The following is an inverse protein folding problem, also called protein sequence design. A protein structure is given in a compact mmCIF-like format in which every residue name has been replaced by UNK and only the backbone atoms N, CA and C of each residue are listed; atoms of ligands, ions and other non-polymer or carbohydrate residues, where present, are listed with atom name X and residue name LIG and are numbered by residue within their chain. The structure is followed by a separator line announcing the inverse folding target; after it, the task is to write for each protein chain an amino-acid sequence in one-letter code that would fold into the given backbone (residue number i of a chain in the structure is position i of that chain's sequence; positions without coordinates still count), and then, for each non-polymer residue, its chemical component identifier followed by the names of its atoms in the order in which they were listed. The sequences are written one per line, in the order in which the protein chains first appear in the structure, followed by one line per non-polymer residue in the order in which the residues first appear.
data_IF_691512509584
#
_entry.id   IF_691512509584
#
_cell.length_a   1.000
_cell.length_b   1.000
_cell.length_c   1.000
_cell.angle_alpha   90.00
_cell.angle_beta   90.00
_cell.angle_gamma   90.00
#
_symmetry.space_group_name_H-M   'P 1'
#
loop_
_entity.id
_entity.type
_entity.pdbx_description
1 polymer ?
#
# COMPACT_ATOMS: atom_id res chain seq x y z
N UNK A 1 44.07 41.86 23.12
CA UNK A 1 44.18 40.14 23.69
C UNK A 1 43.47 39.30 22.47
N UNK A 2 43.99 38.31 21.84
CA UNK A 2 43.76 37.53 20.45
C UNK A 2 42.46 36.68 21.08
N UNK A 3 41.60 36.26 20.07
CA UNK A 3 42.03 35.20 19.07
C UNK A 3 40.84 35.22 18.03
N UNK A 4 40.93 34.99 16.38
CA UNK A 4 40.72 34.76 15.71
C UNK A 4 40.59 33.01 15.56
N UNK A 5 39.33 32.68 15.66
CA UNK A 5 39.27 30.90 14.85
C UNK A 5 39.52 31.06 13.93
N UNK A 6 40.21 30.31 13.04
CA UNK A 6 40.36 29.66 11.91
C UNK A 6 39.56 28.27 11.87
N UNK A 7 38.98 28.01 11.12
CA UNK A 7 38.10 26.91 10.94
C UNK A 7 38.55 26.56 9.67
N UNK A 8 39.35 25.03 9.80
CA UNK A 8 40.52 24.42 8.63
C UNK A 8 39.27 23.65 8.21
N UNK A 9 39.47 23.33 6.77
CA UNK A 9 38.66 22.06 6.70
C UNK A 9 39.79 20.75 6.84
N UNK A 10 39.28 19.78 7.13
CA UNK A 10 39.63 18.35 7.07
C UNK A 10 38.71 17.26 6.17
N UNK A 11 39.16 17.06 4.90
CA UNK A 11 38.72 15.96 4.49
C UNK A 11 39.87 14.77 5.00
N UNK A 12 39.48 13.42 5.41
CA UNK A 12 39.84 12.68 5.86
C UNK A 12 39.15 11.02 5.32
N UNK A 13 39.27 10.54 4.32
CA UNK A 13 39.40 9.53 3.63
C UNK A 13 39.55 7.81 5.02
N UNK A 14 38.94 7.13 5.38
CA UNK A 14 39.55 5.91 5.40
C UNK A 14 39.21 4.78 4.77
N UNK A 15 40.27 4.27 4.00
CA UNK A 15 39.75 2.80 3.47
C UNK A 15 40.62 1.87 5.01
N UNK A 16 39.52 0.69 4.58
CA UNK A 16 39.35 -0.60 4.94
C UNK A 16 38.69 -1.79 4.78
N UNK A 17 39.47 -2.43 3.44
CA UNK A 17 39.10 -3.63 4.09
C UNK A 17 40.54 -4.84 4.52
N UNK A 18 40.53 -5.78 5.46
CA UNK A 18 39.84 -7.21 4.62
C UNK A 18 39.05 -7.77 5.42
N UNK A 19 38.32 -9.12 5.36
CA UNK A 19 39.14 -10.42 5.51
C UNK A 19 38.63 -11.53 4.59
N UNK A 20 39.33 -12.67 3.88
CA UNK A 20 39.05 -13.82 3.53
C UNK A 20 38.84 -14.91 4.51
N UNK A 21 38.08 -15.40 4.60
CA UNK A 21 37.67 -16.65 5.72
C UNK A 21 37.00 -17.94 4.81
N UNK A 22 37.96 -19.01 4.24
CA UNK A 22 37.46 -20.28 3.81
C UNK A 22 36.97 -21.22 4.77
N UNK A 23 35.60 -21.58 4.94
CA UNK A 23 35.73 -22.78 5.74
C UNK A 23 33.88 -23.46 5.16
N UNK A 24 34.38 -24.38 4.91
CA UNK A 24 33.85 -26.05 4.59
C UNK A 24 32.79 -26.12 4.00
N UNK A 25 32.86 -26.82 3.16
CA UNK A 25 31.81 -28.05 2.29
C UNK A 25 31.33 -28.81 3.55
N UNK A 26 29.83 -28.99 3.72
CA UNK A 26 28.90 -29.58 4.36
C UNK A 26 28.29 -29.98 3.47
N UNK A 27 28.48 -31.53 3.29
CA UNK A 27 28.19 -32.94 2.65
C UNK A 27 26.59 -33.11 3.69
N UNK A 28 25.74 -33.00 2.90
CA UNK A 28 24.27 -33.23 3.34
C UNK A 28 24.07 -35.04 2.20
N UNK A 29 23.61 -35.36 3.22
CA UNK A 29 23.48 -37.11 2.91
C UNK A 29 21.74 -37.30 1.85
N UNK A 30 22.40 -38.03 0.86
CA UNK A 30 21.16 -38.66 0.28
C UNK A 30 20.45 -39.84 0.89
N UNK A 31 18.98 -39.18 0.94
CA UNK A 31 17.91 -40.43 1.73
C UNK A 31 16.32 -40.18 0.50
N UNK A 32 16.86 -41.44 0.13
CA UNK A 32 15.64 -40.92 -1.32
C UNK A 32 14.16 -42.01 -0.57
N UNK A 33 12.94 -40.75 -0.19
CA UNK A 33 12.10 -40.58 0.12
C UNK A 33 10.96 -41.17 -0.96
N UNK A 34 10.47 -42.60 -0.91
CA UNK A 34 9.37 -42.85 -1.79
C UNK A 34 8.05 -42.23 -2.24
N UNK A 35 8.06 -42.36 -3.31
CA UNK A 35 6.59 -41.83 -4.44
C UNK A 35 5.20 -42.48 -3.71
N UNK A 36 4.42 -41.79 -3.05
CA UNK A 36 3.18 -41.81 -2.71
C UNK A 36 2.38 -40.52 -3.53
N UNK A 37 1.61 -41.37 -4.40
CA UNK A 37 0.71 -40.73 -4.86
C UNK A 37 -0.14 -40.51 -4.60
N UNK A 38 -0.23 -39.53 -3.68
CA UNK A 38 -1.66 -39.02 -3.46
C UNK A 38 -2.28 -37.88 -4.02
N UNK A 39 -3.01 -38.47 -5.43
CA UNK A 39 -3.97 -37.93 -5.94
C UNK A 39 -5.02 -36.86 -5.60
N UNK A 40 -4.88 -35.65 -4.62
CA UNK A 40 -6.31 -35.49 -4.16
C UNK A 40 -6.28 -33.78 -4.95
N UNK A 41 -7.29 -33.86 -5.49
CA UNK A 41 -8.30 -32.66 -5.95
C UNK A 41 -8.21 -31.95 -4.80
N UNK A 42 -7.54 -30.80 -5.14
CA UNK A 42 -7.87 -29.84 -4.38
C UNK A 42 -7.95 -28.67 -5.11
N UNK A 43 -8.71 -28.31 -5.57
CA UNK A 43 -9.23 -26.96 -5.72
C UNK A 43 -8.78 -25.33 -5.99
N UNK A 44 -8.67 -25.08 -7.09
CA UNK A 44 -8.60 -23.33 -7.02
C UNK A 44 -7.00 -23.07 -7.14
N UNK A 45 -5.95 -23.66 -7.55
CA UNK A 45 -4.63 -23.30 -7.73
C UNK A 45 -4.57 -22.38 -8.13
N UNK A 46 -5.23 -21.18 -8.09
CA UNK A 46 -4.26 -19.94 -8.55
C UNK A 46 -3.07 -19.50 -7.76
N UNK A 47 -2.11 -20.21 -7.83
CA UNK A 47 -0.76 -20.81 -7.63
C UNK A 47 -0.30 -18.79 -8.19
N UNK A 48 -0.34 -17.87 -7.65
CA UNK A 48 0.09 -16.40 -8.03
C UNK A 48 1.93 -16.83 -8.60
N UNK A 49 2.34 -18.00 -8.83
CA UNK A 49 3.67 -18.51 -8.55
C UNK A 49 4.15 -18.43 -9.94
N UNK A 50 3.39 -17.67 -11.08
CA UNK A 50 4.14 -16.98 -12.04
C UNK A 50 4.54 -16.02 -11.57
N UNK A 51 5.59 -15.65 -11.69
CA UNK A 51 6.67 -14.10 -11.51
C UNK A 51 5.53 -13.12 -12.89
N UNK A 52 4.60 -12.46 -12.73
CA UNK A 52 3.79 -11.89 -13.61
C UNK A 52 3.98 -10.31 -13.19
N UNK A 53 4.66 -9.79 -13.28
CA UNK A 53 4.71 -8.38 -13.19
C UNK A 53 3.71 -7.42 -13.82
N UNK A 54 3.39 -6.85 -13.05
CA UNK A 54 2.06 -6.05 -12.55
C UNK A 54 2.12 -5.13 -14.22
N UNK A 55 1.04 -5.03 -14.62
CA UNK A 55 0.96 -4.16 -16.18
C UNK A 55 1.24 -2.95 -15.87
N UNK A 56 2.33 -2.55 -17.22
CA UNK A 56 2.92 -1.33 -16.77
C UNK A 56 1.84 0.14 -17.63
N UNK A 57 0.70 -0.54 -17.76
CA UNK A 57 -0.74 0.55 -17.28
C UNK A 57 -1.00 1.13 -16.15
N UNK A 58 -1.15 0.18 -15.46
CA UNK A 58 -1.45 -0.39 -13.93
C UNK A 58 0.09 0.90 -13.23
N UNK A 59 1.35 0.47 -13.45
CA UNK A 59 2.51 1.04 -13.07
C UNK A 59 2.27 2.48 -13.77
N UNK A 60 2.03 2.95 -14.82
CA UNK A 60 1.94 4.29 -14.49
C UNK A 60 0.80 4.97 -14.34
N UNK A 61 -0.43 4.33 -13.91
CA UNK A 61 -1.69 4.98 -13.68
C UNK A 61 -1.33 5.28 -11.53
N UNK A 62 -0.76 4.41 -11.47
CA UNK A 62 -0.13 4.44 -10.09
C UNK A 62 0.72 5.67 -9.64
N UNK A 63 1.57 5.63 -10.65
CA UNK A 63 2.94 6.63 -10.38
C UNK A 63 2.37 8.15 -10.89
N UNK A 64 1.43 8.52 -11.80
CA UNK A 64 0.41 9.52 -12.31
C UNK A 64 -0.12 9.94 -10.88
N UNK A 65 -0.89 8.75 -10.28
CA UNK A 65 -2.33 8.99 -9.09
C UNK A 65 -1.16 9.62 -7.91
N UNK A 66 0.41 9.04 -7.44
CA UNK A 66 1.00 9.18 -6.37
C UNK A 66 1.46 10.90 -6.81
N UNK A 67 1.98 10.88 -8.06
CA UNK A 67 2.51 12.44 -8.30
C UNK A 67 1.39 13.91 -8.46
N UNK A 68 -0.15 13.29 -8.99
CA UNK A 68 -1.48 13.77 -8.67
C UNK A 68 -1.52 13.94 -7.33
N UNK A 69 -1.14 13.54 -5.95
CA UNK A 69 -1.14 13.42 -4.83
C UNK A 69 -2.73 12.51 -4.67
N UNK A 70 -3.25 12.48 -5.13
CA UNK A 70 -4.53 11.59 -5.26
C UNK A 70 -4.13 10.16 -4.55
N UNK A 71 -3.72 9.76 -3.07
CA UNK A 71 -3.40 8.93 -2.17
C UNK A 71 -4.69 7.49 -2.50
N UNK A 72 -5.77 7.96 -2.22
CA UNK A 72 -6.90 7.77 -2.39
C UNK A 72 -6.71 6.41 -3.66
N UNK A 73 -6.55 6.81 -4.41
CA UNK A 73 -6.56 6.20 -6.42
C UNK A 73 -5.02 5.33 -5.72
N UNK A 74 -3.78 5.90 -5.17
CA UNK A 74 -2.91 5.34 -5.42
C UNK A 74 -2.36 4.09 -4.76
N UNK A 75 -3.46 4.48 -3.35
CA UNK A 75 -3.47 2.72 -2.26
C UNK A 75 -4.18 2.24 -3.36
N UNK A 76 -5.39 1.80 -3.85
CA UNK A 76 -5.95 1.06 -4.94
C UNK A 76 -5.30 0.34 -5.66
N UNK A 77 -4.40 1.25 -6.38
CA UNK A 77 -3.56 0.32 -7.10
C UNK A 77 -2.19 0.14 -7.17
N UNK A 78 -1.84 0.46 -5.56
CA UNK A 78 -0.53 -0.16 -4.53
C UNK A 78 -1.04 -1.75 -4.74
N UNK A 79 -2.24 -1.84 -4.18
CA UNK A 79 -2.66 -2.82 -4.00
C UNK A 79 -3.50 -4.27 -4.84
N UNK A 80 -3.77 -3.34 -5.82
CA UNK A 80 -3.65 -4.37 -7.44
C UNK A 80 -2.31 -4.47 -7.45
N UNK A 81 -1.20 -3.77 -7.59
CA UNK A 81 0.13 -3.89 -7.95
C UNK A 81 0.52 -5.73 -7.11
N UNK A 82 0.70 -5.18 -5.53
CA UNK A 82 0.90 -6.28 -4.85
C UNK A 82 -0.04 -8.02 -4.93
N UNK A 83 -1.51 -7.89 -5.75
CA UNK A 83 -1.94 -9.14 -6.34
C UNK A 83 -1.10 -9.32 -7.31
N UNK A 84 -0.49 -8.77 -8.44
CA UNK A 84 0.55 -9.80 -9.08
C UNK A 84 2.11 -9.71 -9.14
N UNK A 85 2.18 -9.02 -7.90
CA UNK A 85 4.08 -8.78 -7.41
C UNK A 85 3.62 -8.87 -5.66
N UNK A 86 3.64 -9.99 -5.07
CA UNK A 86 3.29 -10.29 -3.75
C UNK A 86 4.50 -9.81 -3.22
N UNK A 87 5.57 -10.27 -3.72
CA UNK A 87 6.91 -9.65 -3.28
C UNK A 87 7.80 -8.72 -3.43
N UNK A 88 7.14 -7.86 -3.88
CA UNK A 88 7.62 -6.75 -4.64
C UNK A 88 8.06 -5.69 -3.44
N UNK A 89 9.06 -5.51 -3.03
CA UNK A 89 9.36 -4.85 -1.61
C UNK A 89 8.79 -2.97 -1.94
N UNK A 90 9.41 -2.42 -3.16
CA UNK A 90 8.65 -1.09 -3.48
C UNK A 90 7.03 -0.80 -3.30
N UNK A 91 6.38 -1.81 -3.50
CA UNK A 91 5.15 -2.00 -3.61
C UNK A 91 4.69 -1.70 -1.61
N UNK A 92 4.99 -2.71 -1.13
CA UNK A 92 5.06 -2.97 0.75
C UNK A 92 5.64 -1.41 0.71
N UNK A 93 6.40 -1.13 0.72
CA UNK A 93 7.13 0.26 0.98
C UNK A 93 6.07 1.63 1.01
N UNK A 94 5.33 1.64 -0.68
CA UNK A 94 5.06 2.67 -1.03
C UNK A 94 3.56 2.64 -0.22
N UNK A 95 2.64 1.05 -0.18
CA UNK A 95 0.96 0.74 0.65
C UNK A 95 1.20 1.64 2.04
N UNK A 96 2.48 1.34 2.61
CA UNK A 96 2.87 2.09 3.98
C UNK A 96 2.84 3.42 4.05
N UNK A 97 3.41 4.15 3.04
CA UNK A 97 3.73 5.56 3.06
C UNK A 97 2.35 6.22 2.34
N UNK A 98 1.54 5.52 1.95
CA UNK A 98 -0.25 5.89 0.95
C UNK A 98 -0.26 6.38 2.97
N UNK A 99 -0.65 5.18 3.23
CA UNK A 99 -1.66 5.17 4.25
C UNK A 99 -1.02 5.86 5.45
N UNK A 100 0.39 6.70 5.84
CA UNK A 100 0.52 7.36 6.60
C UNK A 100 0.13 8.74 5.92
N UNK A 101 0.27 9.09 4.39
CA UNK A 101 -0.06 10.22 3.97
C UNK A 101 -1.53 10.75 4.10
N UNK A 102 -2.24 9.47 4.05
CA UNK A 102 -3.77 9.68 4.36
C UNK A 102 -4.37 9.89 5.76
N UNK A 103 -3.61 9.33 6.82
CA UNK A 103 -3.96 9.64 8.11
C UNK A 103 -2.90 11.31 8.45
N UNK A 104 -2.70 11.53 8.02
CA UNK A 104 -2.18 13.31 7.87
C UNK A 104 -2.79 14.15 7.22
N UNK A 105 -3.53 13.56 6.13
CA UNK A 105 -4.15 14.68 5.69
C UNK A 105 -5.39 14.80 6.37
N UNK A 106 -6.30 13.72 6.78
CA UNK A 106 -7.06 13.49 7.29
C UNK A 106 -7.25 14.41 8.66
N UNK A 107 -5.95 14.31 9.64
CA UNK A 107 -5.52 15.55 10.75
C UNK A 107 -5.59 16.63 10.16
N UNK A 108 -5.00 17.27 9.01
CA UNK A 108 -5.11 18.42 8.96
C UNK A 108 -6.42 19.16 8.53
N UNK A 109 -7.30 18.30 7.71
CA UNK A 109 -8.59 18.79 7.36
C UNK A 109 -9.74 18.81 8.81
N UNK A 110 -8.98 18.42 10.03
CA UNK A 110 -9.71 18.72 11.46
C UNK A 110 -9.17 19.87 11.66
N UNK A 111 -8.24 20.98 11.84
CA UNK A 111 -8.31 21.85 12.19
C UNK A 111 -8.40 23.03 11.64
N UNK A 112 -9.03 22.98 10.13
CA UNK A 112 -9.82 24.36 9.48
C UNK A 112 -11.20 24.45 10.36
N UNK A 113 -11.67 23.16 10.81
CA UNK A 113 -13.32 23.25 10.98
C UNK A 113 -13.61 23.66 12.86
N UNK A 114 -12.45 24.06 13.79
CA UNK A 114 -12.65 24.60 15.19
C UNK A 114 -12.51 25.84 15.50
N UNK A 115 -12.88 26.44 14.12
CA UNK A 115 -13.21 28.14 14.35
C UNK A 115 -14.98 28.23 14.35
N UNK A 116 -15.47 28.43 15.46
CA UNK A 116 -16.46 29.34 16.01
C UNK A 116 -18.33 28.32 15.62
N UNK A 117 -18.72 27.44 16.29
CA UNK A 117 -20.70 27.53 16.35
C UNK A 117 -20.79 27.33 17.92
N UNK A 118 -20.43 28.68 18.86
CA UNK A 118 -21.23 28.52 20.11
C UNK A 118 -22.19 29.66 19.56
N UNK A 119 -23.19 29.03 19.23
CA UNK A 119 -24.35 30.00 19.38
C UNK A 119 -25.82 28.61 19.56
N UNK A 120 -25.81 29.11 20.48
CA UNK A 120 -27.31 28.18 21.42
C UNK A 120 -28.54 28.98 20.53
N UNK A 121 -29.08 27.88 19.59
CA UNK A 121 -30.49 28.04 19.51
C UNK A 121 -31.34 26.59 19.55
N UNK A 122 -32.13 27.08 20.70
CA UNK A 122 -33.24 26.45 21.28
C UNK A 122 -33.92 26.29 20.32
N UNK A 123 -34.62 25.19 19.76
CA UNK A 123 -35.34 25.03 18.73
C UNK A 123 -36.35 23.60 19.12
N UNK A 124 -37.40 23.59 19.71
CA UNK A 124 -37.92 22.67 20.07
C UNK A 124 -38.64 22.36 18.84
N UNK A 125 -38.70 20.77 18.08
CA UNK A 125 -40.34 20.92 17.69
C UNK A 125 -40.19 19.41 16.89
N UNK A 126 -40.77 18.35 17.79
CA UNK A 126 -41.38 17.54 17.65
C UNK A 126 -41.71 17.07 15.92
N UNK A 127 -42.46 16.40 15.19
CA UNK A 127 -42.69 16.23 13.96
C UNK A 127 -42.37 14.69 13.24
N UNK A 128 -43.60 14.16 14.12
CA UNK A 128 -43.95 12.42 13.26
C UNK A 128 -44.24 12.68 11.73
N UNK A 129 -44.08 11.55 11.19
CA UNK A 129 -45.32 10.68 10.06
C UNK A 129 -44.14 10.16 9.26
N UNK A 130 -44.29 8.98 9.24
CA UNK A 130 -45.00 8.03 8.57
C UNK A 130 -45.51 8.29 6.80
N UNK A 131 -44.63 7.58 5.96
CA UNK A 131 -45.25 6.03 5.12
C UNK A 131 -44.47 5.62 4.41
N UNK A 132 -44.43 4.14 4.47
CA UNK A 132 -43.85 2.91 3.71
C UNK A 132 -44.74 3.04 2.55
N UNK A 133 -44.66 2.14 1.19
CA UNK A 133 -43.57 1.58 -0.01
C UNK A 133 -44.04 1.85 -1.20
N UNK A 134 -43.10 1.11 -1.79
CA UNK A 134 -43.24 0.77 -3.24
C UNK A 134 -43.88 1.10 -4.54
N UNK A 135 -43.04 0.94 -5.12
CA UNK A 135 -43.70 0.22 -6.75
C UNK A 135 -42.70 0.11 -8.23
N UNK A 136 -42.54 -0.73 -8.06
CA UNK A 136 -42.86 -1.56 -9.67
C UNK A 136 -42.42 -0.50 -10.84
N UNK A 137 -41.80 -1.30 -11.82
CA UNK A 137 -41.79 -1.85 -13.20
C UNK A 137 -41.21 -1.86 -13.91
N UNK A 138 -41.05 -2.85 -14.37
CA UNK A 138 -40.09 -3.70 -15.83
C UNK A 138 -40.31 -2.79 -16.80
N UNK A 139 -39.30 -3.00 -17.65
CA UNK A 139 -39.74 -3.05 -18.73
C UNK A 139 -38.30 -3.36 -20.00
N UNK A 140 -38.87 -4.06 -20.82
CA UNK A 140 -37.80 -5.26 -21.41
C UNK A 140 -37.70 -4.68 -23.20
N UNK A 141 -37.10 -4.75 -23.36
CA UNK A 141 -36.20 -4.97 -25.21
C UNK A 141 -35.51 -5.01 -25.73
N UNK A 142 -35.01 -6.08 -26.32
CA UNK A 142 -34.12 -6.41 -27.11
C UNK A 142 -34.04 -5.84 -28.39
N UNK A 143 -33.00 -5.50 -29.34
CA UNK A 143 -33.20 -4.97 -30.84
C UNK A 143 -32.08 -4.48 -30.76
N UNK A 144 -30.96 -4.51 -32.01
CA UNK A 144 -30.99 -6.06 -32.46
C UNK A 144 -29.71 -6.34 -33.43
#
# INVERSE_FOLDING_TARGET
MSKNVVITEQEKNDECSPEDSDDKLSESTDDGGEDDTNDEDNEEDSNPNKDTHAPLELMTEFLRSEMGQDYHLAKKLCQKILIYEPENPEAKEFSSLIEEMLLMEKAQNLEEDDEESEEDSSGESEGESSEDPSEESSDECEDG
#
